data_IF_873865436775
#
_entry.id   IF_873865436775
#
_cell.length_a   1.000
_cell.length_b   1.000
_cell.length_c   1.000
_cell.angle_alpha   90.00
_cell.angle_beta   90.00
_cell.angle_gamma   90.00
#
_symmetry.space_group_name_H-M   'P 1'
#
loop_
_entity.id
_entity.type
_entity.pdbx_description
1 polymer ?
#
# COMPACT_ATOMS: atom_id res chain seq x y z
N UNK A 1 -26.08 17.33 14.48
CA UNK A 1 -25.53 15.89 13.32
C UNK A 1 -25.88 15.85 12.29
N UNK A 2 -25.11 15.74 11.28
CA UNK A 2 -25.56 15.50 10.17
C UNK A 2 -24.77 14.03 9.60
N UNK A 3 -25.02 12.90 8.79
CA UNK A 3 -24.80 11.97 8.36
C UNK A 3 -23.63 11.88 6.84
N UNK A 4 -22.45 11.64 7.15
CA UNK A 4 -21.48 11.90 5.72
C UNK A 4 -21.77 10.85 4.88
N UNK A 5 -22.45 11.72 3.88
CA UNK A 5 -22.65 10.43 2.52
C UNK A 5 -21.81 9.73 1.80
N UNK A 6 -20.48 9.86 2.32
CA UNK A 6 -19.42 9.09 1.46
C UNK A 6 -19.06 8.41 2.82
N UNK A 7 -19.14 8.21 3.75
CA UNK A 7 -18.56 7.31 5.01
C UNK A 7 -19.55 6.98 5.85
N UNK A 8 -21.00 7.65 5.84
CA UNK A 8 -21.80 7.19 6.75
C UNK A 8 -21.83 7.35 8.26
N UNK A 9 -20.66 8.44 8.81
CA UNK A 9 -20.60 8.79 10.00
C UNK A 9 -21.04 9.81 10.53
N UNK A 10 -21.36 10.00 11.77
CA UNK A 10 -22.14 11.10 12.15
C UNK A 10 -21.23 12.28 12.33
N UNK A 11 -21.12 13.31 11.66
CA UNK A 11 -20.69 15.06 11.88
C UNK A 11 -21.10 15.68 12.20
N UNK A 12 -20.31 16.68 12.71
CA UNK A 12 -21.36 18.17 12.95
C UNK A 12 -21.70 18.96 11.86
N UNK A 13 -22.90 19.63 12.03
CA UNK A 13 -23.98 20.18 11.01
C UNK A 13 -23.82 21.14 10.26
N UNK A 14 -22.47 21.88 10.84
CA UNK A 14 -21.98 23.23 10.76
C UNK A 14 -20.13 22.86 9.64
N UNK A 15 -20.08 21.16 9.84
CA UNK A 15 -18.71 20.62 8.94
C UNK A 15 -19.15 20.41 7.72
N UNK A 16 -18.38 21.90 7.30
CA UNK A 16 -18.35 21.89 5.37
C UNK A 16 -17.26 20.66 5.07
N UNK A 17 -16.37 19.91 6.14
CA UNK A 17 -15.39 18.64 5.58
C UNK A 17 -15.63 17.82 6.52
N UNK A 18 -16.12 16.43 5.90
CA UNK A 18 -16.46 15.70 6.95
C UNK A 18 -14.65 14.94 7.44
N UNK A 19 -14.88 15.41 8.93
CA UNK A 19 -13.58 14.83 10.34
C UNK A 19 -13.17 13.66 9.79
N UNK A 20 -14.30 11.91 9.33
CA UNK A 20 -13.68 10.91 9.29
C UNK A 20 -13.26 10.56 7.91
N UNK A 21 -13.92 11.07 6.75
CA UNK A 21 -13.43 10.74 5.45
C UNK A 21 -12.87 12.02 4.68
N UNK A 22 -12.58 13.12 5.14
CA UNK A 22 -12.31 14.18 4.40
C UNK A 22 -12.62 14.76 3.12
N UNK A 23 -13.85 13.91 3.44
CA UNK A 23 -14.74 14.27 1.67
C UNK A 23 -15.68 16.04 2.09
N UNK A 24 -15.80 16.74 1.06
CA UNK A 24 -16.19 17.91 1.36
C UNK A 24 -17.97 17.29 0.80
N UNK A 25 -18.64 17.90 2.09
CA UNK A 25 -20.09 18.03 2.82
C UNK A 25 -20.68 19.33 2.48
N UNK A 26 -20.12 20.00 1.71
CA UNK A 26 -20.33 22.11 1.63
C UNK A 26 -22.14 22.08 0.87
N UNK A 27 -21.94 20.84 -0.10
CA UNK A 27 -23.17 20.80 -1.17
C UNK A 27 -24.22 19.61 -1.03
N UNK A 28 -23.90 18.81 0.14
CA UNK A 28 -24.96 17.37 0.38
C UNK A 28 -25.82 18.02 1.03
N UNK A 29 -27.49 18.23 0.93
CA UNK A 29 -28.71 18.45 1.42
C UNK A 29 -28.32 17.02 2.45
N UNK A 30 -28.75 17.38 4.13
CA UNK A 30 -28.24 16.49 4.94
C UNK A 30 -29.53 15.54 4.70
N UNK A 31 -29.02 14.25 4.70
CA UNK A 31 -30.06 13.17 4.87
C UNK A 31 -30.83 13.92 5.96
N UNK A 32 -32.26 13.90 6.23
CA UNK A 32 -33.33 14.02 7.86
C UNK A 32 -33.30 12.65 8.05
N UNK A 33 -33.30 12.48 9.58
CA UNK A 33 -33.34 11.27 10.00
C UNK A 33 -34.31 9.84 9.76
N UNK A 34 -35.49 11.19 9.10
CA UNK A 34 -36.45 9.76 8.53
C UNK A 34 -36.25 9.50 7.84
N UNK A 35 -35.26 9.19 6.74
CA UNK A 35 -35.72 8.42 5.63
C UNK A 35 -33.91 7.25 6.35
N UNK A 36 -33.74 7.21 7.19
CA UNK A 36 -32.28 6.52 7.68
C UNK A 36 -33.11 4.78 8.02
N UNK A 37 -34.45 5.33 8.50
CA UNK A 37 -35.07 3.70 8.98
C UNK A 37 -35.70 2.69 7.68
N UNK A 38 -36.05 3.36 6.93
CA UNK A 38 -36.65 2.52 5.12
C UNK A 38 -35.27 2.45 4.40
N UNK A 39 -34.37 3.08 4.48
CA UNK A 39 -32.94 2.59 3.35
C UNK A 39 -32.25 1.48 4.03
N UNK A 40 -31.90 1.15 5.24
CA UNK A 40 -31.11 -0.09 5.64
C UNK A 40 -31.75 -1.33 5.92
N UNK A 41 -32.77 -1.55 5.17
CA UNK A 41 -33.61 -3.10 5.41
C UNK A 41 -33.73 -3.50 4.20
N UNK A 42 -32.75 -2.42 2.64
CA UNK A 42 -33.24 -3.40 1.12
C UNK A 42 -32.88 -2.51 0.81
N UNK A 43 -31.10 -2.55 0.38
CA UNK A 43 -30.95 -2.53 -1.05
C UNK A 43 -29.43 -3.31 -0.77
N UNK A 44 -29.26 -4.57 -1.15
CA UNK A 44 -28.31 -5.58 -2.13
C UNK A 44 -29.28 -5.48 -3.29
N UNK A 45 -29.16 -4.98 -4.56
CA UNK A 45 -28.75 -5.31 -5.60
C UNK A 45 -27.82 -4.59 -6.31
N UNK A 46 -26.89 -4.74 -7.30
CA UNK A 46 -26.37 -4.41 -8.12
C UNK A 46 -27.15 -4.27 -9.35
N UNK A 47 -26.92 -2.84 -10.31
CA UNK A 47 -27.90 -2.53 -11.35
C UNK A 47 -27.57 -3.93 -12.13
N UNK A 48 -28.47 -4.28 -12.79
CA UNK A 48 -28.89 -4.98 -13.98
C UNK A 48 -29.78 -4.53 -14.27
N UNK A 49 -30.05 -3.98 -16.07
CA UNK A 49 -30.94 -3.26 -16.42
C UNK A 49 -31.99 -4.37 -16.98
N UNK A 50 -33.01 -5.13 -16.49
CA UNK A 50 -33.79 -6.46 -17.13
C UNK A 50 -35.41 -5.90 -16.87
N UNK A 51 -35.49 -6.08 -18.45
CA UNK A 51 -36.80 -5.75 -18.53
C UNK A 51 -37.74 -6.62 -18.37
N UNK A 52 -39.42 -6.15 -17.90
CA UNK A 52 -40.14 -6.54 -16.87
C UNK A 52 -41.19 -7.45 -17.91
N UNK A 53 -41.14 -8.44 -18.18
CA UNK A 53 -42.64 -9.48 -18.35
C UNK A 53 -42.14 -10.84 -18.64
N UNK A 54 -42.69 -11.42 -17.28
CA UNK A 54 -43.22 -13.31 -17.23
C UNK A 54 -41.89 -13.93 -16.46
N UNK A 55 -43.69 -14.63 -15.54
CA UNK A 55 -43.28 -15.66 -14.84
C UNK A 55 -43.09 -16.77 -14.04
N UNK A 56 -42.78 -16.81 -12.79
CA UNK A 56 -43.58 -17.83 -12.02
C UNK A 56 -42.12 -18.96 -11.75
N UNK A 57 -42.14 -19.42 -10.79
CA UNK A 57 -41.58 -20.96 -10.71
C UNK A 57 -40.33 -21.50 -10.63
N UNK A 58 -39.27 -21.29 -9.68
CA UNK A 58 -38.87 -22.23 -8.95
C UNK A 58 -37.68 -21.73 -7.65
N UNK A 59 -37.79 -23.27 -6.60
CA UNK A 59 -37.01 -23.01 -5.56
C UNK A 59 -35.84 -22.44 -5.34
N UNK A 60 -35.53 -22.12 -4.21
CA UNK A 60 -33.68 -22.01 -4.00
C UNK A 60 -33.13 -23.24 -3.51
N UNK A 61 -32.56 -23.59 -4.29
CA UNK A 61 -30.94 -24.44 -3.97
C UNK A 61 -30.01 -24.57 -5.03
N UNK A 62 -28.69 -23.74 -3.91
CA UNK A 62 -27.50 -23.52 -4.96
C UNK A 62 -27.02 -22.58 -3.95
N UNK A 63 -26.88 -22.31 -2.81
CA UNK A 63 -25.84 -22.37 -2.08
C UNK A 63 -25.16 -23.39 -1.25
N UNK A 64 -24.36 -23.74 -2.38
CA UNK A 64 -23.44 -24.58 -2.45
C UNK A 64 -22.61 -25.27 -3.30
N UNK A 65 -22.53 -24.34 -4.46
CA UNK A 65 -21.47 -24.78 -5.68
C UNK A 65 -20.28 -23.92 -5.59
N UNK A 66 -18.99 -25.13 -5.60
CA UNK A 66 -17.27 -24.47 -5.30
C UNK A 66 -17.30 -23.54 -7.00
N UNK A 67 -17.05 -22.19 -6.57
CA UNK A 67 -16.13 -21.45 -7.13
C UNK A 67 -15.08 -21.99 -7.81
N UNK A 68 -15.57 -22.54 -9.36
CA UNK A 68 -14.16 -23.09 -10.32
C UNK A 68 -13.57 -21.18 -10.17
N UNK A 69 -12.35 -21.51 -9.88
CA UNK A 69 -11.58 -20.12 -10.27
C UNK A 69 -11.31 -20.30 -11.82
N UNK A 70 -11.93 -19.27 -12.24
CA UNK A 70 -12.09 -18.55 -13.34
C UNK A 70 -11.02 -17.77 -13.67
N UNK A 71 -10.81 -17.81 -14.72
CA UNK A 71 -9.29 -16.80 -15.30
C UNK A 71 -9.87 -15.89 -15.56
N UNK A 72 -10.73 -15.96 -16.19
CA UNK A 72 -11.68 -14.35 -16.61
C UNK A 72 -11.83 -13.82 -15.55
N UNK A 73 -12.51 -13.90 -14.89
CA UNK A 73 -12.27 -12.76 -13.11
C UNK A 73 -11.45 -12.52 -12.49
N UNK A 74 -10.33 -13.21 -12.59
CA UNK A 74 -8.58 -12.41 -12.02
C UNK A 74 -8.21 -11.71 -13.27
N UNK A 75 -8.57 -11.81 -14.83
CA UNK A 75 -8.01 -11.18 -15.44
C UNK A 75 -8.90 -9.92 -15.30
N UNK A 76 -10.19 -9.75 -15.50
CA UNK A 76 -10.88 -8.45 -14.38
C UNK A 76 -10.55 -7.97 -13.46
N UNK A 77 -10.06 -8.70 -12.24
CA UNK A 77 -9.44 -7.94 -11.54
C UNK A 77 -8.05 -7.30 -11.75
N UNK A 78 -7.37 -8.15 -11.89
CA UNK A 78 -5.77 -7.42 -12.76
C UNK A 78 -6.25 -6.27 -13.37
N UNK A 79 -6.96 -6.28 -14.37
CA UNK A 79 -7.59 -4.78 -15.03
C UNK A 79 -7.50 -3.15 -14.44
N UNK A 80 -8.48 -3.95 -13.17
CA UNK A 80 -8.95 -2.83 -12.56
C UNK A 80 -7.76 -2.37 -11.15
N UNK A 81 -7.18 -3.40 -10.61
CA UNK A 81 -5.82 -2.84 -9.98
C UNK A 81 -5.20 -2.11 -10.94
N UNK A 82 -4.66 -2.10 -12.43
CA UNK A 82 -3.65 -1.43 -13.02
C UNK A 82 -4.34 -0.61 -13.25
N UNK A 83 -5.64 -0.53 -13.99
CA UNK A 83 -6.35 1.02 -13.57
C UNK A 83 -6.33 1.77 -12.20
N UNK A 84 -6.41 1.03 -10.94
CA UNK A 84 -6.11 1.55 -9.76
C UNK A 84 -4.75 2.31 -10.08
N UNK A 85 -3.93 1.56 -10.23
CA UNK A 85 -2.01 2.08 -10.01
C UNK A 85 -1.88 3.35 -11.10
N UNK A 86 -2.51 3.43 -12.48
CA UNK A 86 -2.62 4.14 -13.56
C UNK A 86 -3.53 5.72 -12.99
N UNK A 87 -4.52 5.35 -12.53
CA UNK A 87 -5.19 6.61 -11.72
C UNK A 87 -4.49 7.39 -10.90
N UNK A 88 -3.54 6.32 -9.85
CA UNK A 88 -2.84 6.97 -8.65
C UNK A 88 -1.08 7.57 -9.13
N UNK A 89 -1.32 7.13 -10.05
CA UNK A 89 0.00 7.40 -10.86
C UNK A 89 -0.15 9.15 -11.45
N UNK A 90 -1.01 8.95 -11.97
CA UNK A 90 -1.45 10.51 -12.41
C UNK A 90 -2.12 11.37 -11.40
N UNK A 91 -2.68 11.29 -10.36
CA UNK A 91 -2.93 11.48 -9.10
C UNK A 91 -2.67 11.10 -7.96
N UNK A 92 -1.57 11.33 -7.63
CA UNK A 92 -0.62 10.70 -6.31
C UNK A 92 -1.67 10.99 -5.12
N UNK A 93 -1.66 12.52 -4.95
CA UNK A 93 -2.73 12.56 -4.01
C UNK A 93 -4.24 12.40 -3.29
N UNK A 94 -4.72 12.42 -4.80
CA UNK A 94 -6.42 12.53 -4.78
C UNK A 94 -7.40 13.46 -4.07
N UNK A 95 -7.06 14.86 -4.88
CA UNK A 95 -7.81 16.34 -4.10
C UNK A 95 -9.03 15.59 -3.53
N UNK A 96 -9.28 15.13 -2.72
CA UNK A 96 -10.88 15.13 -2.04
C UNK A 96 -11.98 14.87 -2.39
N UNK A 97 -11.83 14.23 -4.04
CA UNK A 97 -13.34 14.87 -4.84
C UNK A 97 -13.69 13.34 -5.55
N UNK A 98 -13.04 12.27 -5.31
CA UNK A 98 -13.65 11.10 -6.06
C UNK A 98 -13.84 10.07 -4.96
N UNK A 99 -15.01 9.35 -5.42
CA UNK A 99 -15.44 8.50 -4.78
C UNK A 99 -14.62 7.26 -4.26
N UNK A 100 -14.00 6.39 -3.15
CA UNK A 100 -14.14 5.47 -2.93
C UNK A 100 -14.41 4.24 -4.06
N UNK A 101 -13.94 4.30 -5.32
CA UNK A 101 -14.34 3.08 -5.96
C UNK A 101 -12.92 1.61 -5.74
N UNK A 102 -12.38 2.16 -5.24
CA UNK A 102 -10.68 1.29 -5.16
C UNK A 102 -10.76 0.32 -3.62
N UNK A 103 -11.04 -0.74 -4.49
CA UNK A 103 -10.93 -2.20 -3.03
C UNK A 103 -10.00 -2.17 -1.76
N UNK A 104 -10.41 -1.85 -0.43
CA UNK A 104 -9.22 -1.95 0.75
C UNK A 104 -8.41 -2.71 0.83
N UNK A 105 -8.41 -3.66 -0.09
CA UNK A 105 -6.98 -4.51 -0.13
C UNK A 105 -5.63 -4.02 -1.30
N UNK A 106 -6.27 -3.53 -2.09
CA UNK A 106 -5.52 -3.16 -3.06
C UNK A 106 -3.69 -2.50 -2.43
N UNK A 107 -3.89 -2.25 -1.60
CA UNK A 107 -2.77 -1.19 -0.55
C UNK A 107 -1.40 -2.16 0.35
N UNK A 108 -2.39 -3.56 0.25
CA UNK A 108 -1.98 -4.73 1.43
C UNK A 108 -1.31 -5.69 0.08
N UNK A 109 -1.51 -5.94 -1.15
CA UNK A 109 -1.18 -6.69 -2.09
C UNK A 109 0.14 -5.80 -3.04
N UNK A 110 0.04 -3.95 -2.66
CA UNK A 110 1.34 -3.56 -3.20
C UNK A 110 2.14 -3.50 -2.46
N UNK A 111 1.56 -3.99 -0.95
CA UNK A 111 3.17 -3.73 -0.46
C UNK A 111 3.69 -5.53 -0.49
N UNK A 112 3.29 -6.48 -0.13
CA UNK A 112 3.57 -7.70 -0.33
C UNK A 112 4.17 -7.69 -1.87
N UNK A 113 3.62 -7.36 -2.94
CA UNK A 113 4.61 -7.17 -4.44
C UNK A 113 5.85 -6.00 -4.15
N UNK A 114 5.82 -5.55 -3.55
CA UNK A 114 6.73 -4.79 -3.37
C UNK A 114 7.73 -5.05 -2.75
N UNK A 115 7.47 -6.11 -1.77
CA UNK A 115 8.61 -7.08 -0.92
C UNK A 115 8.79 -8.10 -1.60
N UNK A 116 8.53 -8.71 -2.22
CA UNK A 116 8.89 -10.08 -3.49
C UNK A 116 9.88 -9.52 -4.55
N UNK A 117 9.27 -8.31 -5.10
CA UNK A 117 10.35 -8.19 -6.38
C UNK A 117 11.54 -7.53 -5.35
N UNK A 118 11.27 -6.59 -4.30
CA UNK A 118 12.70 -6.59 -3.57
C UNK A 118 13.36 -6.82 -3.27
N UNK A 119 13.01 -8.26 -2.26
CA UNK A 119 13.31 -9.31 -2.01
C UNK A 119 14.16 -9.66 -3.01
N UNK A 120 13.47 -10.39 -4.29
CA UNK A 120 14.06 -10.74 -5.68
C UNK A 120 15.44 -10.25 -6.02
N UNK A 121 15.08 -9.04 -6.39
CA UNK A 121 16.71 -7.97 -6.47
C UNK A 121 17.37 -8.11 -5.94
N UNK A 122 17.38 -7.71 -4.59
CA UNK A 122 18.47 -8.01 -3.41
C UNK A 122 19.17 -9.17 -3.51
N UNK A 123 18.39 -9.87 -3.93
CA UNK A 123 19.11 -11.76 -4.04
C UNK A 123 19.77 -11.58 -4.50
N UNK A 124 19.11 -11.38 -5.64
CA UNK A 124 19.76 -11.21 -7.89
C UNK A 124 20.97 -11.18 -7.53
N UNK A 125 20.93 -9.72 -6.70
CA UNK A 125 22.29 -8.32 -7.17
C UNK A 125 23.41 -8.94 -6.14
N UNK A 126 22.83 -9.93 -4.52
CA UNK A 126 24.23 -10.49 -3.66
C UNK A 126 24.69 -11.32 -4.70
N UNK A 127 23.58 -12.71 -5.48
CA UNK A 127 24.36 -13.51 -5.50
C UNK A 127 25.16 -12.96 -7.25
N UNK A 128 25.56 -11.78 -8.01
CA UNK A 128 25.71 -11.11 -8.71
C UNK A 128 26.88 -10.60 -8.52
N UNK A 129 26.89 -10.49 -7.35
CA UNK A 129 28.17 -9.63 -6.63
C UNK A 129 29.28 -10.70 -5.86
N UNK A 130 28.87 -11.83 -5.51
CA UNK A 130 29.47 -12.73 -4.98
C UNK A 130 30.66 -13.44 -5.88
N UNK A 131 29.52 -13.73 -7.04
CA UNK A 131 30.32 -14.37 -8.15
C UNK A 131 31.80 -13.13 -8.96
N UNK A 132 31.36 -12.07 -8.97
CA UNK A 132 32.12 -11.27 -9.32
C UNK A 132 33.34 -11.10 -7.87
N UNK A 133 33.16 -11.02 -6.69
CA UNK A 133 33.85 -11.01 -5.70
C UNK A 133 34.72 -11.85 -5.82
N UNK A 134 34.36 -13.76 -5.98
CA UNK A 134 35.02 -14.42 -5.89
C UNK A 134 36.57 -14.03 -7.01
N UNK A 135 36.07 -14.08 -8.41
CA UNK A 135 36.88 -13.41 -9.71
C UNK A 135 37.96 -12.84 -9.29
N UNK A 136 37.40 -11.70 -8.37
CA UNK A 136 38.40 -10.65 -8.18
C UNK A 136 39.30 -11.04 -6.93
N UNK A 137 38.91 -11.98 -6.05
CA UNK A 137 40.01 -12.11 -4.95
C UNK A 137 40.81 -13.11 -5.72
N UNK A 138 40.55 -14.17 -6.66
CA UNK A 138 41.29 -15.37 -7.68
C UNK A 138 42.42 -14.28 -8.41
N UNK A 139 42.31 -12.98 -8.59
CA UNK A 139 43.36 -12.32 -9.30
C UNK A 139 43.48 -11.44 -8.56
N UNK A 140 44.25 -11.92 -6.80
CA UNK A 140 44.77 -10.77 -5.75
C UNK A 140 45.03 -10.20 -5.33
N UNK A 141 43.56 -8.97 -6.23
CA UNK A 141 42.87 -7.65 -5.66
C UNK A 141 42.19 -7.59 -3.81
N UNK A 142 41.64 -8.88 -4.06
CA UNK A 142 40.82 -8.71 -2.69
C UNK A 142 41.40 -10.05 -1.66
N UNK A 143 41.02 -9.93 -0.52
CA UNK A 143 41.04 -11.09 0.28
C UNK A 143 40.24 -12.14 0.01
N UNK A 144 40.83 -13.51 0.32
CA UNK A 144 39.83 -14.53 -0.28
C UNK A 144 39.19 -15.21 0.92
N UNK A 145 38.00 -14.13 1.32
CA UNK A 145 36.60 -14.59 1.79
C UNK A 145 35.46 -15.40 0.59
N UNK A 146 35.56 -16.09 0.96
CA UNK A 146 34.35 -17.17 0.47
C UNK A 146 33.25 -16.77 1.22
N UNK A 147 31.57 -16.04 0.25
CA UNK A 147 30.83 -16.22 0.85
C UNK A 147 29.79 -17.44 0.13
N UNK A 148 29.26 -17.95 1.20
CA UNK A 148 28.08 -18.69 1.07
C UNK A 148 26.73 -18.36 1.61
N UNK A 149 26.20 -17.79 0.07
CA UNK A 149 25.08 -17.06 -0.60
C UNK A 149 24.27 -18.20 -0.45
N UNK A 150 23.32 -18.68 0.22
CA UNK A 150 21.86 -19.74 -0.29
C UNK A 150 20.86 -18.87 -0.16
N UNK A 151 20.42 -18.49 -1.39
CA UNK A 151 19.70 -17.54 -2.32
C UNK A 151 18.39 -17.89 -1.82
N UNK A 152 18.03 -18.69 -1.46
CA UNK A 152 16.36 -19.34 -0.84
C UNK A 152 16.25 -18.45 -0.05
N UNK A 153 17.11 -18.68 1.33
CA UNK A 153 17.29 -18.47 2.81
C UNK A 153 17.42 -16.68 2.48
N UNK A 154 18.38 -16.09 2.00
CA UNK A 154 18.61 -14.74 1.77
C UNK A 154 17.26 -13.88 1.31
N UNK A 155 16.83 -14.41 0.44
CA UNK A 155 15.22 -14.33 -0.29
C UNK A 155 14.31 -14.09 1.04
N UNK A 156 14.45 -15.21 2.01
CA UNK A 156 13.22 -15.11 2.77
C UNK A 156 13.49 -14.09 3.90
N UNK A 157 14.74 -14.17 4.19
CA UNK A 157 14.79 -13.38 5.03
C UNK A 157 14.61 -11.98 4.52
N UNK A 158 15.00 -11.85 3.47
CA UNK A 158 14.60 -10.51 2.63
C UNK A 158 13.46 -10.05 2.67
N UNK A 159 12.66 -10.69 2.23
CA UNK A 159 11.08 -10.77 1.58
C UNK A 159 10.82 -10.21 3.28
N UNK A 160 10.54 -10.57 4.96
CA UNK A 160 10.10 -10.87 5.71
C UNK A 160 10.63 -9.08 6.05
N UNK A 161 12.11 -8.93 6.12
CA UNK A 161 12.38 -7.48 6.26
C UNK A 161 11.72 -6.28 5.83
N UNK A 162 12.06 -6.45 4.26
CA UNK A 162 11.25 -5.43 3.55
C UNK A 162 9.62 -5.60 3.59
N UNK A 163 8.87 -6.44 3.90
CA UNK A 163 7.84 -6.69 4.10
C UNK A 163 7.25 -5.71 5.16
N UNK A 164 8.08 -5.84 6.11
CA UNK A 164 8.23 -5.25 7.37
C UNK A 164 8.29 -3.32 7.16
N UNK A 165 8.95 -3.38 6.88
CA UNK A 165 9.88 -1.88 6.58
C UNK A 165 8.56 -1.39 5.48
N UNK A 166 8.10 -1.42 4.51
CA UNK A 166 7.17 -1.37 3.99
C UNK A 166 5.60 -1.26 4.55
N UNK A 167 5.10 -1.85 5.77
CA UNK A 167 3.94 -1.50 6.61
C UNK A 167 4.41 -0.68 7.39
N UNK A 168 5.90 -0.76 8.21
CA UNK A 168 5.66 -0.12 9.39
C UNK A 168 5.54 1.63 9.28
N UNK A 169 6.02 2.06 8.14
CA UNK A 169 5.52 3.21 7.59
C UNK A 169 4.42 3.94 7.64
N UNK A 170 3.19 2.86 7.20
CA UNK A 170 1.74 3.51 7.33
C UNK A 170 0.89 3.39 8.13
N UNK A 171 1.39 2.44 9.51
CA UNK A 171 1.06 1.85 10.67
C UNK A 171 1.81 2.80 11.34
N UNK A 172 2.90 3.45 11.34
CA UNK A 172 3.19 4.12 12.45
C UNK A 172 2.38 5.93 11.93
N UNK A 173 2.42 6.28 10.61
CA UNK A 173 1.59 7.28 9.90
C UNK A 173 0.22 7.19 10.55
N UNK A 174 -1.08 5.92 10.63
CA UNK A 174 -1.53 6.05 11.08
C UNK A 174 -1.67 6.04 12.58
N UNK A 175 -0.58 5.22 13.56
CA UNK A 175 -0.83 5.48 14.59
C UNK A 175 -0.70 7.21 15.25
N UNK A 176 0.51 7.67 14.75
CA UNK A 176 0.72 9.38 15.00
C UNK A 176 -0.63 10.09 14.31
N UNK A 177 -1.08 9.83 13.10
CA UNK A 177 -2.25 10.32 12.92
C UNK A 177 -3.29 10.57 13.87
N UNK A 178 -4.27 9.09 14.09
CA UNK A 178 -4.89 8.76 15.53
C UNK A 178 -4.73 9.43 16.85
N UNK A 179 -3.77 9.21 16.99
CA UNK A 179 -3.41 9.69 18.53
C UNK A 179 -2.93 10.54 19.15
N UNK A 180 -2.09 11.46 17.93
CA UNK A 180 -1.73 12.37 18.20
C UNK A 180 -2.71 13.77 17.47
N UNK A 181 -3.02 13.60 16.04
CA UNK A 181 -3.78 14.35 15.23
C UNK A 181 -5.06 14.07 15.23
N UNK A 182 -5.39 13.27 16.22
CA UNK A 182 -6.79 12.97 16.42
C UNK A 182 -8.16 12.58 15.01
N UNK A 183 -7.44 12.28 13.72
CA UNK A 183 -7.89 12.19 13.20
C UNK A 183 -8.40 10.35 12.97
N UNK A 184 -9.33 10.31 12.55
CA UNK A 184 -9.54 8.88 12.33
C UNK A 184 -10.28 8.06 11.30
N UNK A 185 -9.10 7.47 10.19
CA UNK A 185 -9.38 6.99 9.35
C UNK A 185 -9.81 5.55 9.43
N UNK A 186 -10.44 4.84 8.91
CA UNK A 186 -10.33 3.14 8.08
C UNK A 186 -8.91 2.75 8.00
N UNK A 187 -8.51 2.07 8.95
CA UNK A 187 -7.07 1.33 8.71
C UNK A 187 -7.14 0.43 7.22
N UNK A 188 -7.72 0.07 6.62
CA UNK A 188 -7.74 -0.49 5.29
C UNK A 188 -7.80 0.40 4.38
N UNK A 189 -8.60 1.50 4.79
CA UNK A 189 -8.40 2.56 3.36
C UNK A 189 -7.15 3.53 3.64
N UNK A 190 -6.87 3.67 4.81
CA UNK A 190 -5.13 3.89 4.63
C UNK A 190 -4.37 3.59 4.28
N UNK A 191 -3.80 2.19 4.57
CA UNK A 191 -3.01 1.56 3.92
C UNK A 191 -3.38 1.67 1.97
N UNK A 192 -4.67 1.52 1.45
CA UNK A 192 -4.55 1.48 0.21
C UNK A 192 -4.05 2.97 -0.52
N UNK A 193 -4.99 4.40 0.73
CA UNK A 193 -4.51 5.21 0.41
C UNK A 193 -2.95 5.34 0.31
N UNK A 194 -1.87 5.47 1.21
CA UNK A 194 -0.66 5.10 1.55
C UNK A 194 -0.08 4.46 0.37
N UNK A 195 -0.24 2.99 -0.14
CA UNK A 195 0.20 2.22 -1.45
C UNK A 195 -0.11 3.14 -2.53
N UNK A 196 -1.34 3.72 -3.02
CA UNK A 196 -1.54 4.78 -4.23
C UNK A 196 -0.52 5.47 -4.14
N UNK A 197 -0.64 6.56 -3.00
CA UNK A 197 1.02 7.25 -2.91
C UNK A 197 2.07 7.00 -3.82
N UNK A 198 2.66 5.58 -3.48
CA UNK A 198 4.16 5.32 -3.93
C UNK A 198 3.80 4.39 -4.86
N UNK A 199 2.62 4.59 -6.00
CA UNK A 199 2.13 3.67 -7.11
C UNK A 199 3.42 3.54 -8.23
N UNK A 200 3.91 5.19 -8.22
CA UNK A 200 4.81 5.41 -9.40
C UNK A 200 5.84 5.02 -8.91
N UNK A 201 6.68 4.99 -7.87
CA UNK A 201 7.25 4.39 -7.03
C UNK A 201 7.53 2.51 -7.27
N UNK A 202 6.36 2.19 -7.09
CA UNK A 202 6.04 0.98 -7.09
C UNK A 202 6.26 0.27 -8.42
N UNK A 203 5.91 1.14 -9.72
CA UNK A 203 6.23 0.81 -11.13
C UNK A 203 7.76 1.30 -11.36
N UNK A 204 8.41 1.94 -10.05
CA UNK A 204 9.65 2.03 -11.11
C UNK A 204 10.54 1.16 -10.31
N UNK A 205 10.03 0.52 -8.94
CA UNK A 205 10.43 -1.44 -8.61
C UNK A 205 10.34 -2.18 -9.26
N UNK A 206 9.48 -2.53 -10.50
CA UNK A 206 8.87 -3.01 -11.10
C UNK A 206 9.93 -3.46 -12.12
N UNK A 207 10.09 -2.18 -12.91
CA UNK A 207 10.97 -2.04 -14.56
C UNK A 207 12.23 -2.21 -13.56
N UNK A 208 12.67 -1.80 -12.52
CA UNK A 208 14.28 -1.90 -11.41
C UNK A 208 14.74 -3.31 -11.85
N UNK A 209 13.54 -4.20 -11.50
CA UNK A 209 13.55 -5.80 -11.04
C UNK A 209 13.56 -6.08 -12.49
N UNK A 210 12.64 -6.18 -13.73
CA UNK A 210 12.88 -6.48 -14.49
C UNK A 210 14.39 -6.09 -15.35
N UNK A 211 14.91 -4.90 -15.44
CA UNK A 211 16.34 -4.69 -15.36
C UNK A 211 17.40 -5.64 -14.74
N UNK A 212 17.21 -5.55 -13.54
CA UNK A 212 18.24 -6.71 -12.59
C UNK A 212 18.01 -7.61 -13.13
N UNK A 213 16.69 -8.55 -13.64
CA UNK A 213 16.98 -9.83 -13.82
C UNK A 213 17.75 -9.86 -15.38
N UNK A 214 17.51 -8.72 -16.17
CA UNK A 214 18.16 -9.12 -17.96
C UNK A 214 19.74 -8.42 -17.60
N UNK A 215 20.10 -7.51 -16.58
CA UNK A 215 21.15 -6.77 -16.84
C UNK A 215 22.26 -7.40 -16.46
N UNK A 216 23.67 -6.72 -17.15
CA UNK A 216 24.92 -7.10 -16.90
C UNK A 216 24.88 -6.38 -15.47
N UNK A 217 25.84 -6.57 -15.05
CA UNK A 217 26.56 -6.49 -13.63
C UNK A 217 26.65 -4.75 -13.81
N UNK A 218 27.25 -4.24 -14.64
CA UNK A 218 27.47 -2.59 -15.07
C UNK A 218 25.69 -1.93 -15.00
N UNK A 219 24.69 -2.79 -14.84
CA UNK A 219 23.21 -2.01 -14.94
C UNK A 219 23.19 -2.36 -13.33
N UNK A 220 24.38 -3.01 -12.29
CA UNK A 220 23.48 -2.79 -10.68
C UNK A 220 23.99 -1.97 -10.56
N UNK A 221 24.43 -0.32 -10.46
CA UNK A 221 24.46 0.51 -10.27
C UNK A 221 23.26 1.48 -10.44
N UNK A 222 22.63 1.57 -11.72
CA UNK A 222 21.73 2.26 -12.07
C UNK A 222 20.43 1.48 -10.85
N UNK A 223 20.24 -0.10 -11.49
CA UNK A 223 19.37 -0.71 -10.62
C UNK A 223 19.31 0.03 -9.19
N UNK A 224 20.21 -0.39 -8.59
CA UNK A 224 20.35 -0.40 -6.78
C UNK A 224 20.11 1.38 -6.33
N UNK A 225 20.28 2.19 -7.67
CA UNK A 225 20.01 3.45 -7.51
C UNK A 225 18.36 3.73 -7.34
N UNK A 226 17.89 3.33 -8.23
CA UNK A 226 16.09 3.24 -8.52
C UNK A 226 16.03 2.20 -7.29
N UNK A 227 15.98 1.21 -7.27
CA UNK A 227 15.65 0.93 -5.72
C UNK A 227 15.76 1.44 -4.38
N UNK A 228 16.86 2.09 -4.35
CA UNK A 228 16.87 3.27 -3.18
C UNK A 228 16.00 4.72 -3.22
N UNK A 229 15.70 4.76 -4.44
CA UNK A 229 14.88 6.06 -4.50
C UNK A 229 13.45 5.37 -4.27
N UNK A 230 13.04 3.94 -4.85
CA UNK A 230 11.41 3.27 -3.91
C UNK A 230 12.10 3.28 -2.80
N UNK A 231 12.77 2.74 -1.81
CA UNK A 231 12.95 2.81 -0.42
C UNK A 231 12.70 4.15 0.08
N UNK A 232 13.18 5.66 -0.25
CA UNK A 232 12.85 6.79 -0.29
C UNK A 232 11.88 7.16 -0.25
N UNK A 233 10.89 6.90 -1.32
CA UNK A 233 9.88 7.19 -1.59
C UNK A 233 8.56 6.87 -0.21
N UNK A 234 8.97 5.90 0.34
CA UNK A 234 7.55 5.44 1.71
C UNK A 234 8.45 6.42 2.77
N UNK A 235 9.56 7.01 2.92
CA UNK A 235 9.92 7.70 3.76
C UNK A 235 9.18 9.32 3.41
N UNK A 236 9.22 9.49 2.26
CA UNK A 236 8.73 10.96 1.76
C UNK A 236 7.26 10.86 2.08
N UNK A 237 6.70 10.01 1.56
CA UNK A 237 5.28 9.66 1.86
C UNK A 237 4.92 9.78 2.75
N UNK A 238 5.55 9.13 4.11
CA UNK A 238 5.36 9.19 5.55
C UNK A 238 5.56 11.03 6.10
N UNK A 239 6.45 11.65 5.54
CA UNK A 239 6.70 12.66 5.86
C UNK A 239 5.34 13.70 5.30
N UNK A 240 5.26 13.69 3.94
CA UNK A 240 3.74 14.09 3.25
C UNK A 240 2.71 13.98 3.94
N UNK A 241 2.52 12.67 4.07
CA UNK A 241 1.38 12.78 5.01
C UNK A 241 0.54 13.33 6.52
N UNK A 242 1.79 13.64 6.68
CA UNK A 242 1.68 14.16 8.08
C UNK A 242 2.02 15.82 7.52
N UNK A 243 2.83 16.40 6.69
CA UNK A 243 2.53 18.17 6.65
C UNK A 243 1.72 18.52 6.04
N UNK A 244 0.62 17.25 5.08
CA UNK A 244 -0.31 18.03 4.99
C UNK A 244 -1.47 18.03 5.40
N UNK A 245 -1.12 18.32 7.12
CA UNK A 245 -2.60 18.04 7.66
C UNK A 245 -1.69 19.06 9.13
N UNK A 246 -1.43 20.29 8.36
CA UNK A 246 -1.07 21.66 8.96
C UNK A 246 -2.42 21.91 10.05
N UNK A 247 -2.79 21.48 10.96
CA UNK A 247 -3.99 22.07 11.75
C UNK A 247 -3.11 22.51 13.50
N UNK A 248 -3.27 23.30 14.17
CA UNK A 248 -3.13 23.84 15.04
C UNK A 248 -2.86 22.63 16.11
N UNK A 249 -1.80 21.21 16.12
CA UNK A 249 -2.11 20.76 17.22
C UNK A 249 -0.66 21.55 17.57
N UNK A 250 -1.22 21.40 19.06
CA UNK A 250 0.47 21.65 20.47
C UNK A 250 1.66 20.96 20.07
N UNK A 251 2.18 19.73 18.91
CA UNK A 251 3.42 19.13 18.68
C UNK A 251 3.75 19.51 17.60
N UNK A 252 4.81 20.10 17.29
CA UNK A 252 5.07 20.48 16.08
C UNK A 252 5.85 19.08 14.87
N UNK A 253 4.54 19.13 14.28
CA UNK A 253 5.39 18.04 12.62
C UNK A 253 6.33 17.64 12.48
N UNK A 254 7.29 18.41 12.46
CA UNK A 254 8.81 17.95 12.79
C UNK A 254 9.66 16.87 13.72
N UNK A 255 8.68 17.28 14.93
CA UNK A 255 9.31 16.17 15.92
C UNK A 255 8.36 14.89 16.45
N UNK A 256 7.07 14.93 15.15
CA UNK A 256 6.02 13.55 15.08
C UNK A 256 6.56 13.11 14.16
N UNK A 257 7.47 13.76 13.26
CA UNK A 257 8.08 12.81 11.74
C UNK A 257 9.71 12.19 12.38
N UNK A 258 10.31 13.18 13.18
CA UNK A 258 11.50 12.40 13.47
C UNK A 258 11.50 11.59 14.29
N UNK A 259 10.11 11.62 15.29
CA UNK A 259 9.82 10.33 16.05
C UNK A 259 9.26 9.09 15.54
N UNK A 260 8.88 9.73 14.32
CA UNK A 260 7.95 8.40 13.92
C UNK A 260 9.02 7.35 12.54
N UNK A 261 10.40 8.46 12.56
CA UNK A 261 11.21 7.86 11.57
C UNK A 261 12.37 6.98 12.53
N UNK A 262 13.08 7.45 13.61
CA UNK A 262 13.23 7.09 14.98
C UNK A 262 12.86 5.55 15.21
N UNK A 263 11.58 5.74 15.22
CA UNK A 263 10.75 4.51 16.13
C UNK A 263 10.95 3.29 14.60
N UNK A 264 10.69 4.03 13.51
CA UNK A 264 10.69 3.05 12.10
C UNK A 264 12.10 2.53 12.22
N UNK A 265 13.53 3.36 12.13
CA UNK A 265 14.88 2.98 12.33
C UNK A 265 15.48 2.01 13.00
N UNK A 266 14.70 2.00 14.57
CA UNK A 266 15.20 1.36 15.81
C UNK A 266 14.50 -0.09 15.56
N UNK A 267 13.15 -0.36 15.24
CA UNK A 267 12.25 -1.28 14.81
C UNK A 267 13.36 -2.29 13.79
N UNK A 268 13.40 -1.34 12.60
CA UNK A 268 14.51 -2.36 11.38
C UNK A 268 15.49 -2.83 12.06
N UNK A 269 16.25 -1.91 12.72
CA UNK A 269 17.79 -2.50 13.11
C UNK A 269 17.56 -4.03 14.06
N UNK A 270 16.77 -3.49 15.13
CA UNK A 270 16.15 -4.89 15.72
C UNK A 270 15.77 -5.86 14.98
N UNK A 271 14.96 -5.72 14.14
CA UNK A 271 14.71 -6.92 13.65
C UNK A 271 15.60 -7.44 12.31
N UNK A 272 16.97 -6.60 11.97
CA UNK A 272 18.01 -6.89 10.63
C UNK A 272 18.73 -7.84 11.94
N UNK A 273 19.03 -7.45 12.99
CA UNK A 273 19.59 -8.40 13.73
C UNK A 273 19.39 -9.62 14.18
N UNK A 274 17.86 -9.58 14.54
CA UNK A 274 16.99 -11.00 14.49
C UNK A 274 17.01 -11.61 13.19
N UNK A 275 17.30 -11.68 12.34
CA UNK A 275 16.74 -11.80 11.04
C UNK A 275 18.18 -12.66 10.21
N UNK A 276 19.46 -11.89 10.62
CA UNK A 276 20.55 -11.55 9.64
C UNK A 276 21.45 -12.30 10.76
N UNK A 277 22.03 -11.98 11.93
CA UNK A 277 22.84 -12.14 12.97
C UNK A 277 22.43 -13.12 13.71
N UNK A 278 21.14 -13.88 14.23
CA UNK A 278 21.20 -14.35 15.43
C UNK A 278 20.51 -15.64 15.02
N UNK A 279 20.28 -15.82 13.43
CA UNK A 279 19.63 -16.92 12.51
C UNK A 279 20.52 -17.25 11.76
#
# INVERSE_FOLDING_TARGET
MKTCVYCHNRIPKEALICPMCGSDVSASEAIHKDEVYQASLFEDNPTDVVDVTNKEDSLPNSRLQKKAFSFQQLRGKFVRYCSFLWKKMKDPDESRKTRRDTHELYGYFTFIASALLSAGLITRMLAAFAVQYDLLSQISLFPAVSFKIEPLVWYMKGFLLLLLYYLLFPILSYVIKTYFLHRRHAFPNWMTQFAGMNAFSFVLLAVSFIFGMIAPILMAVPVLLLFLIHLMSYLVTFIASLYQTINETKYETLYLCLGGISAHLLIMISITYLLIFKM
#
